data_IF_374432615018
#
_entry.id   IF_374432615018
#
_cell.length_a   1.000
_cell.length_b   1.000
_cell.length_c   1.000
_cell.angle_alpha   90.00
_cell.angle_beta   90.00
_cell.angle_gamma   90.00
#
_symmetry.space_group_name_H-M   'P 1'
#
loop_
_entity.id
_entity.type
_entity.pdbx_description
1 polymer ?
#
# COMPACT_ATOMS: atom_id res chain seq x y z
N UNK A 1 5.60 8.85 -3.51
CA UNK A 1 4.85 8.47 -2.25
C UNK A 1 5.83 7.56 -1.52
N UNK A 2 5.33 6.32 -1.21
CA UNK A 2 5.36 5.71 -0.68
C UNK A 2 7.24 5.73 -0.45
N UNK A 3 7.93 6.18 -1.18
CA UNK A 3 9.72 6.03 -1.15
C UNK A 3 10.12 7.68 -0.15
N UNK A 4 8.96 8.60 0.06
CA UNK A 4 9.25 9.77 0.54
C UNK A 4 8.92 9.51 2.14
N UNK A 5 7.36 8.68 2.65
CA UNK A 5 7.00 8.33 3.50
C UNK A 5 8.22 7.72 4.12
N UNK A 6 8.51 6.37 3.45
CA UNK A 6 10.08 5.86 4.13
C UNK A 6 10.91 6.41 4.72
N UNK A 7 11.32 8.03 4.19
CA UNK A 7 12.63 8.91 4.74
C UNK A 7 12.06 9.73 5.67
N UNK A 8 10.83 10.18 5.46
CA UNK A 8 10.32 11.31 6.60
C UNK A 8 9.93 10.42 7.68
N UNK A 9 9.04 9.27 7.87
CA UNK A 9 9.05 8.45 8.92
C UNK A 9 9.74 7.44 9.10
N UNK A 10 10.82 7.30 10.19
CA UNK A 10 11.69 6.50 10.71
C UNK A 10 11.03 5.77 11.41
N UNK A 11 9.82 5.96 11.90
CA UNK A 11 8.68 4.99 12.95
C UNK A 11 8.50 3.53 12.52
N UNK A 12 8.95 2.72 13.85
CA UNK A 12 8.45 1.25 13.32
C UNK A 12 7.37 0.43 13.43
N UNK A 13 6.51 1.48 14.08
CA UNK A 13 5.14 0.90 14.49
C UNK A 13 4.37 0.55 13.12
N UNK A 14 4.11 -0.99 13.12
CA UNK A 14 2.73 -0.86 11.87
C UNK A 14 1.99 -0.06 11.87
N UNK A 15 1.41 0.18 12.94
CA UNK A 15 0.00 0.51 12.92
C UNK A 15 0.41 2.29 12.44
N UNK A 16 1.06 2.68 12.52
CA UNK A 16 1.39 4.61 12.24
C UNK A 16 1.47 4.12 10.84
N UNK A 17 2.46 2.94 9.84
CA UNK A 17 3.04 2.49 8.93
C UNK A 17 1.23 2.68 8.09
N UNK A 18 0.34 1.71 8.55
CA UNK A 18 -0.71 1.54 8.03
C UNK A 18 -1.69 2.48 8.03
N UNK A 19 -1.59 3.82 8.84
CA UNK A 19 -2.50 4.95 9.15
C UNK A 19 -2.27 5.97 7.65
N UNK A 20 -0.13 5.57 8.00
CA UNK A 20 -0.03 7.14 7.16
C UNK A 20 -0.12 6.36 5.59
N UNK A 21 0.23 4.95 5.27
CA UNK A 21 -0.76 4.90 4.04
C UNK A 21 -1.99 5.15 3.30
N UNK A 22 -3.04 4.54 4.70
CA UNK A 22 -4.30 4.59 4.09
C UNK A 22 -4.33 6.44 4.15
N UNK A 23 -4.09 7.29 4.25
CA UNK A 23 -4.60 8.68 4.70
C UNK A 23 -4.07 9.70 3.74
N UNK A 24 -2.95 9.11 2.86
CA UNK A 24 -1.81 9.73 1.94
C UNK A 24 -2.00 8.89 0.72
N UNK A 25 -1.65 7.54 0.88
CA UNK A 25 -1.30 6.92 -0.68
C UNK A 25 -2.65 6.19 -1.14
N UNK A 26 -3.59 5.85 -0.41
CA UNK A 26 -5.31 4.95 -0.49
C UNK A 26 -5.85 6.40 -0.57
N UNK A 27 -5.96 7.73 -0.32
CA UNK A 27 -6.39 8.91 -0.32
C UNK A 27 -6.32 9.43 -1.58
N UNK A 28 -5.02 9.15 -2.05
CA UNK A 28 -4.60 9.78 -3.33
C UNK A 28 -5.45 8.85 -4.51
N UNK A 29 -4.87 7.60 -4.09
CA UNK A 29 -5.59 6.68 -5.22
C UNK A 29 -7.14 6.72 -5.32
N UNK A 30 -8.26 6.65 -4.24
CA UNK A 30 -9.33 6.95 -4.42
C UNK A 30 -9.85 7.95 -4.89
N UNK A 31 -8.99 8.88 -5.03
CA UNK A 31 -8.94 10.67 -6.00
C UNK A 31 -9.41 10.34 -7.66
N UNK A 32 -8.48 8.88 -7.88
CA UNK A 32 -8.91 8.89 -9.20
C UNK A 32 -9.57 7.92 -9.51
N UNK A 33 -10.68 8.66 -10.67
CA UNK A 33 -12.00 7.63 -11.28
C UNK A 33 -11.45 6.70 -11.78
N UNK A 34 -9.92 6.34 -12.49
CA UNK A 34 -9.81 5.10 -13.02
C UNK A 34 -9.46 3.97 -12.37
N UNK A 35 -9.10 4.00 -10.98
CA UNK A 35 -8.98 2.97 -9.98
C UNK A 35 -9.84 2.38 -9.44
N UNK A 36 -11.55 3.08 -9.38
CA UNK A 36 -12.22 2.62 -8.61
C UNK A 36 -12.99 1.50 -9.51
N UNK A 37 -13.05 1.52 -11.14
CA UNK A 37 -13.05 0.77 -12.07
C UNK A 37 -12.20 0.52 -13.08
N UNK A 38 -11.12 -0.11 -12.95
CA UNK A 38 -10.11 -0.41 -13.77
C UNK A 38 -10.74 -1.28 -14.92
N UNK A 39 -10.80 -1.09 -16.17
CA UNK A 39 -10.99 -1.50 -17.60
C UNK A 39 -10.25 -2.43 -17.92
N UNK A 40 -8.45 -2.17 -18.05
CA UNK A 40 -7.42 -2.60 -18.72
C UNK A 40 -6.94 -3.05 -17.57
N UNK A 41 -6.44 -4.41 -18.03
CA UNK A 41 -5.49 -5.48 -17.27
C UNK A 41 -4.52 -4.63 -16.54
N UNK A 42 -3.80 -3.81 -17.17
CA UNK A 42 -2.31 -3.01 -16.69
C UNK A 42 -2.80 -2.14 -15.68
N UNK A 43 -3.81 -1.58 -15.49
CA UNK A 43 -4.31 -0.52 -14.66
C UNK A 43 -4.29 -1.70 -13.10
N UNK A 44 -5.30 -2.84 -13.32
CA UNK A 44 -5.38 -2.96 -11.86
C UNK A 44 -3.80 -3.91 -11.56
N UNK A 45 -2.96 -4.43 -12.87
CA UNK A 45 -1.65 -5.05 -12.49
C UNK A 45 -0.49 -3.61 -11.90
N UNK A 46 -0.76 -2.53 -12.36
CA UNK A 46 -0.20 -1.51 -11.34
C UNK A 46 -0.59 -1.16 -10.40
N UNK A 47 -1.94 -1.25 -10.00
CA UNK A 47 -2.33 -1.35 -9.02
C UNK A 47 -2.27 -2.20 -7.34
N UNK A 48 -2.02 -3.49 -8.17
CA UNK A 48 -1.76 -4.40 -7.20
C UNK A 48 -0.13 -4.23 -6.90
N UNK A 49 0.87 -3.67 -7.91
CA UNK A 49 2.04 -3.54 -7.56
C UNK A 49 2.20 -2.50 -6.63
N UNK A 50 1.28 -1.67 -6.79
CA UNK A 50 1.64 -0.45 -5.15
C UNK A 50 0.97 -0.86 -4.07
N UNK A 51 -0.04 -1.87 -4.10
CA UNK A 51 -0.63 -2.52 -2.53
C UNK A 51 0.34 -3.72 -2.28
N UNK A 52 1.66 -4.26 -3.28
CA UNK A 52 2.29 -4.93 -2.41
C UNK A 52 3.48 -4.16 -2.24
N UNK A 53 4.22 -3.34 -2.64
CA UNK A 53 4.88 -2.66 -2.22
C UNK A 53 4.73 -1.47 -0.76
N UNK A 54 3.31 -1.49 -0.83
CA UNK A 54 2.82 -0.68 0.56
C UNK A 54 2.62 -1.97 1.78
N UNK A 55 2.43 -3.20 1.18
CA UNK A 55 2.23 -4.25 2.27
C UNK A 55 3.49 -4.20 2.93
N UNK A 56 4.90 -4.66 2.14
CA UNK A 56 6.11 -4.47 2.65
C UNK A 56 6.70 -3.71 3.40
N UNK A 57 6.45 -2.26 3.02
CA UNK A 57 6.88 -1.23 3.64
C UNK A 57 5.89 -1.34 5.33
N UNK A 58 4.69 -1.68 5.12
CA UNK A 58 3.94 -1.64 6.27
C UNK A 58 4.25 -2.54 7.36
N UNK A 59 4.57 -3.72 6.75
CA UNK A 59 4.64 -4.78 7.82
C UNK A 59 6.19 -4.76 7.98
N UNK A 60 7.51 -4.31 7.28
CA UNK A 60 8.65 -4.52 7.69
C UNK A 60 9.35 -5.98 7.36
N UNK A 61 8.19 -7.01 7.12
CA UNK A 61 8.74 -7.90 6.39
C UNK A 61 8.35 -8.82 5.38
N UNK A 62 9.47 -9.12 4.58
CA UNK A 62 9.63 -9.22 3.34
C UNK A 62 9.97 -11.44 3.00
N UNK A 63 9.43 -11.67 4.07
CA UNK A 63 9.63 -12.95 4.11
C UNK A 63 8.05 -13.63 4.25
N UNK A 64 7.05 -12.85 4.45
CA UNK A 64 5.85 -13.63 4.25
C UNK A 64 5.36 -13.71 2.79
N UNK A 65 4.37 -14.15 2.61
CA UNK A 65 3.48 -14.48 1.36
C UNK A 65 2.57 -13.42 1.10
N UNK A 66 2.15 -12.45 0.01
CA UNK A 66 1.57 -11.55 -0.19
C UNK A 66 -0.02 -11.69 0.46
N UNK A 67 -0.71 -12.67 -0.16
CA UNK A 67 -1.92 -13.29 0.48
C UNK A 67 -1.71 -13.20 2.35
N UNK A 68 -0.92 -13.77 2.60
CA UNK A 68 -0.81 -13.38 4.29
C UNK A 68 -0.52 -12.37 4.87
N UNK A 69 0.49 -11.33 3.95
CA UNK A 69 0.45 -10.12 4.58
C UNK A 69 -0.75 -9.22 4.57
N UNK A 70 -1.58 -9.91 3.01
CA UNK A 70 -3.09 -8.73 3.23
C UNK A 70 -4.30 -9.32 4.23
N UNK A 71 -3.82 -10.60 5.18
CA UNK A 71 -4.82 -10.95 5.74
C UNK A 71 -4.65 -10.23 7.29
N UNK A 72 -2.97 -9.93 7.14
CA UNK A 72 -2.55 -9.34 8.61
C UNK A 72 -3.15 -8.05 8.50
N UNK A 73 -3.02 -7.42 7.13
CA UNK A 73 -2.93 -5.88 7.23
C UNK A 73 -4.86 -5.36 7.21
N UNK A 74 -5.48 -6.59 6.92
CA UNK A 74 -6.98 -6.14 7.32
C UNK A 74 -7.85 -4.91 6.38
N UNK A 75 -7.31 -5.02 4.83
CA UNK A 75 -7.32 -3.99 4.05
C UNK A 75 -8.57 -3.82 2.98
#
# INVERSE_FOLDING_TARGET
MLGLLKRSFSCNNITVRKRLYVTLVRSLLSYCSQVWRPSLIRDIVNLERIQRRASKFILSDYKCTYKDCLIQLNL
#
